data_IF_839374931369
#
_entry.id   IF_839374931369
#
_cell.length_a   1.000
_cell.length_b   1.000
_cell.length_c   1.000
_cell.angle_alpha   90.00
_cell.angle_beta   90.00
_cell.angle_gamma   90.00
#
_symmetry.space_group_name_H-M   'P 1'
#
loop_
_entity.id
_entity.type
_entity.pdbx_description
1 polymer ?
#
# COMPACT_ATOMS: atom_id res chain seq x y z
N UNK A 1 -7.06 -11.88 20.83
CA UNK A 1 -7.59 -11.28 19.40
C UNK A 1 -5.67 -10.34 19.12
N UNK A 2 -5.99 -10.60 17.55
CA UNK A 2 -5.17 -10.16 16.85
C UNK A 2 -5.86 -8.43 15.81
N UNK A 3 -4.79 -7.76 15.53
CA UNK A 3 -5.10 -6.35 14.55
C UNK A 3 -3.72 -6.21 13.94
N UNK A 4 -4.19 -5.46 12.72
CA UNK A 4 -3.30 -5.53 11.85
C UNK A 4 -3.38 -4.20 11.54
N UNK A 5 -2.18 -3.06 11.69
CA UNK A 5 -2.24 -1.71 11.18
C UNK A 5 -1.29 -1.67 9.60
N UNK A 6 -2.28 -1.64 8.43
CA UNK A 6 -1.58 -1.71 7.67
C UNK A 6 -1.00 -0.33 7.23
N UNK A 7 -1.18 0.63 7.76
CA UNK A 7 -0.47 1.65 7.40
C UNK A 7 0.66 1.85 8.22
N UNK A 8 0.92 1.34 9.27
CA UNK A 8 1.95 1.07 10.36
C UNK A 8 3.09 0.12 9.27
N UNK A 9 2.62 -0.80 8.89
CA UNK A 9 3.43 -1.50 7.83
C UNK A 9 3.93 -1.07 6.82
N UNK A 10 3.25 -0.04 6.46
CA UNK A 10 3.68 0.89 4.85
C UNK A 10 4.70 1.53 5.35
N UNK A 11 4.86 1.58 6.63
CA UNK A 11 6.07 2.87 7.46
C UNK A 11 6.57 2.22 8.05
N UNK A 12 7.06 1.31 7.53
CA UNK A 12 8.15 0.06 8.35
C UNK A 12 9.47 0.63 7.78
N UNK A 13 10.54 0.90 8.25
CA UNK A 13 11.98 1.85 7.83
C UNK A 13 12.58 0.29 7.73
N UNK A 14 12.25 -1.16 8.34
CA UNK A 14 13.19 -2.00 7.73
C UNK A 14 12.73 -2.25 6.34
N UNK A 15 11.78 -1.91 5.63
CA UNK A 15 11.12 -2.16 4.50
C UNK A 15 11.42 -0.80 3.52
N UNK A 16 11.02 0.13 4.11
CA UNK A 16 10.88 1.38 2.99
C UNK A 16 11.60 2.73 3.85
N UNK A 17 13.10 2.94 2.98
CA UNK A 17 13.86 3.87 3.20
C UNK A 17 13.12 5.07 3.33
N UNK A 18 13.48 6.37 4.33
CA UNK A 18 12.27 7.15 4.75
C UNK A 18 11.04 7.11 4.43
N UNK A 19 9.96 6.36 5.12
CA UNK A 19 9.21 5.75 5.05
C UNK A 19 7.72 7.17 5.22
N UNK A 20 8.33 8.24 5.87
CA UNK A 20 7.50 9.65 6.17
C UNK A 20 7.30 10.45 4.85
N UNK A 21 8.67 10.00 4.05
CA UNK A 21 8.76 10.88 2.88
C UNK A 21 7.46 10.39 1.94
N UNK A 22 6.86 11.94 1.01
CA UNK A 22 5.74 11.34 0.11
C UNK A 22 6.98 11.87 -1.15
N UNK A 23 7.11 10.71 -1.83
CA UNK A 23 7.91 10.82 -3.13
C UNK A 23 6.89 9.69 -4.35
N UNK A 24 6.66 10.32 -5.12
CA UNK A 24 5.80 9.65 -5.92
C UNK A 24 6.72 9.19 -7.61
N UNK A 25 7.72 9.55 -6.92
CA UNK A 25 8.99 8.39 -8.17
C UNK A 25 9.48 7.63 -7.38
N UNK A 26 9.55 7.13 -6.02
CA UNK A 26 10.12 5.84 -5.27
C UNK A 26 9.26 4.39 -6.52
N UNK A 27 10.29 3.73 -6.41
CA UNK A 27 9.71 2.78 -7.13
C UNK A 27 9.31 1.88 -6.21
N UNK A 28 8.08 1.05 -6.89
CA UNK A 28 6.52 0.86 -6.37
C UNK A 28 6.92 -1.20 -5.50
N UNK A 29 8.34 -1.31 -5.58
CA UNK A 29 8.83 -2.28 -4.63
C UNK A 29 9.32 -2.10 -3.06
N UNK A 30 8.93 -2.65 -1.95
CA UNK A 30 8.29 -3.91 -1.61
C UNK A 30 6.81 -3.16 -2.43
N UNK A 31 5.46 -4.25 -2.67
CA UNK A 31 4.17 -3.70 -2.83
C UNK A 31 3.56 -3.46 -1.11
N UNK A 32 3.13 -2.27 -1.33
CA UNK A 32 2.24 -1.72 -0.53
C UNK A 32 1.34 -2.36 0.04
N UNK A 33 0.63 -2.68 1.21
CA UNK A 33 -0.46 -3.99 1.53
C UNK A 33 -1.36 -2.97 1.93
N UNK A 34 -1.85 -1.99 1.52
CA UNK A 34 -2.53 -1.03 1.24
C UNK A 34 -3.97 -1.54 0.98
N UNK A 35 -4.19 -2.62 0.21
CA UNK A 35 -5.40 -3.45 -0.14
C UNK A 35 -5.01 -4.88 0.44
N UNK A 36 -4.99 -5.16 1.20
CA UNK A 36 -4.04 -6.41 1.98
C UNK A 36 -3.17 -7.04 1.52
N UNK A 37 -2.91 -7.47 2.32
CA UNK A 37 -1.15 -8.63 1.90
C UNK A 37 -1.18 -9.59 1.17
N UNK A 38 -2.10 -9.82 -0.12
CA UNK A 38 -2.19 -10.09 -0.83
C UNK A 38 -2.60 -11.77 -0.47
N UNK A 39 -3.75 -11.95 0.35
CA UNK A 39 -4.44 -13.33 1.03
C UNK A 39 -5.36 -13.29 0.18
N UNK A 40 -6.50 -14.61 0.85
CA UNK A 40 -7.82 -14.70 0.37
C UNK A 40 -8.72 -13.77 0.13
N UNK A 41 -8.42 -12.82 0.94
CA UNK A 41 -9.23 -11.64 1.24
C UNK A 41 -8.82 -10.24 0.80
N UNK A 42 -7.33 -10.10 -0.10
CA UNK A 42 -7.37 -9.30 -0.92
C UNK A 42 -8.54 -8.21 -1.28
N UNK A 43 -8.25 -6.83 -1.32
CA UNK A 43 -9.42 -6.13 -1.65
C UNK A 43 -9.98 -6.45 -3.16
N UNK A 44 -10.91 -6.94 -3.16
CA UNK A 44 -11.70 -7.31 -4.69
C UNK A 44 -11.70 -5.94 -5.68
N UNK A 45 -11.96 -4.74 -4.70
CA UNK A 45 -12.31 -3.52 -5.95
C UNK A 45 -10.53 -2.89 -6.11
N UNK A 46 -8.99 -3.76 -5.45
CA UNK A 46 -7.89 -3.25 -5.84
C UNK A 46 -7.90 -2.49 -7.01
N UNK A 47 -8.43 -3.15 -8.43
CA UNK A 47 -8.03 -2.71 -9.23
C UNK A 47 -8.86 -1.48 -9.93
N UNK A 48 -10.22 -1.51 -9.72
CA UNK A 48 -10.96 -0.22 -9.82
C UNK A 48 -10.44 0.94 -9.13
N UNK A 49 -10.30 0.84 -7.62
CA UNK A 49 -9.81 2.02 -7.44
C UNK A 49 -8.38 2.73 -7.82
N UNK A 50 -7.65 2.09 -8.56
CA UNK A 50 -6.37 2.51 -8.95
C UNK A 50 -6.45 3.00 -10.39
N UNK A 51 -7.36 1.86 -10.90
CA UNK A 51 -8.01 3.02 -12.37
C UNK A 51 -8.62 4.51 -12.23
N UNK A 52 -9.50 4.76 -11.39
CA UNK A 52 -10.80 5.43 -10.35
C UNK A 52 -9.12 7.13 -10.01
N UNK A 53 -8.20 6.56 -9.56
CA UNK A 53 -7.09 7.63 -8.99
C UNK A 53 -6.38 7.95 -10.18
N UNK A 54 -6.06 6.85 -11.63
CA UNK A 54 -5.51 7.45 -12.27
C UNK A 54 -6.22 8.15 -13.62
N UNK A 55 -7.71 8.27 -13.19
CA UNK A 55 -8.49 8.89 -14.41
C UNK A 55 -9.11 10.47 -13.92
N UNK A 56 -8.85 10.18 -12.59
CA UNK A 56 -9.43 11.64 -12.31
C UNK A 56 -8.36 12.65 -11.85
N UNK A 57 -7.16 12.10 -12.01
CA UNK A 57 -5.96 12.99 -11.68
C UNK A 57 -4.51 12.48 -13.16
#
# INVERSE_FOLDING_TARGET
QVVLYYNSGNRDERVFKDPFKFDVTRTPQPVKIGFGAGGPHFCLGANLARREIAVMF
#
